data_IF_228688812519
#
_entry.id   IF_228688812519
#
_cell.length_a   1.000
_cell.length_b   1.000
_cell.length_c   1.000
_cell.angle_alpha   90.00
_cell.angle_beta   90.00
_cell.angle_gamma   90.00
#
_symmetry.space_group_name_H-M   'P 1'
#
loop_
_entity.id
_entity.type
_entity.pdbx_description
1 polymer ?
#
# COMPACT_ATOMS: atom_id res chain seq x y z
N UNK A 1 22.29 -37.10 -2.65
CA UNK A 1 20.82 -36.95 -2.85
C UNK A 1 20.14 -37.70 -1.18
N UNK A 2 20.00 -36.76 -0.58
CA UNK A 2 19.31 -37.36 0.95
C UNK A 2 17.94 -38.42 0.64
N UNK A 3 17.93 -39.42 0.06
CA UNK A 3 16.26 -40.21 0.67
C UNK A 3 15.82 -39.19 1.58
N UNK A 4 14.33 -39.03 1.39
CA UNK A 4 13.71 -38.42 2.32
C UNK A 4 12.85 -39.12 2.80
N UNK A 5 12.60 -38.79 4.17
CA UNK A 5 11.95 -39.91 4.93
C UNK A 5 10.68 -40.23 4.30
N UNK A 6 9.83 -41.22 4.52
CA UNK A 6 8.72 -41.05 3.93
C UNK A 6 7.45 -40.06 5.19
N UNK A 7 7.49 -40.28 6.52
CA UNK A 7 7.38 -39.24 6.93
C UNK A 7 7.15 -37.80 6.77
N UNK A 8 8.13 -37.73 6.45
CA UNK A 8 8.72 -36.31 5.84
C UNK A 8 7.71 -35.58 4.73
N UNK A 9 7.74 -36.53 3.65
CA UNK A 9 6.99 -36.70 2.45
C UNK A 9 5.59 -36.49 2.79
N UNK A 10 5.32 -37.22 3.37
CA UNK A 10 3.88 -37.33 3.98
C UNK A 10 3.13 -36.25 4.40
N UNK A 11 4.16 -35.38 5.31
CA UNK A 11 3.84 -33.89 6.68
C UNK A 11 4.22 -33.02 5.44
N UNK A 12 4.76 -33.08 4.73
CA UNK A 12 4.82 -32.27 3.32
C UNK A 12 2.99 -31.86 2.69
N UNK A 13 3.16 -33.32 2.06
CA UNK A 13 1.89 -33.61 1.54
C UNK A 13 0.93 -32.95 1.78
N UNK A 14 0.53 -33.07 3.22
CA UNK A 14 -1.18 -32.83 4.24
C UNK A 14 -0.32 -31.42 4.36
N UNK A 15 0.67 -30.54 4.51
CA UNK A 15 0.44 -29.14 4.96
C UNK A 15 0.36 -28.45 3.61
N UNK A 16 0.57 -29.24 2.27
CA UNK A 16 0.26 -28.51 1.51
C UNK A 16 -0.99 -28.55 0.85
N UNK A 17 -1.60 -29.33 0.70
CA UNK A 17 -3.00 -29.44 1.15
C UNK A 17 -4.08 -28.68 1.69
N UNK A 18 -3.51 -28.61 3.02
CA UNK A 18 -4.09 -27.62 4.00
C UNK A 18 -4.32 -26.66 3.64
N UNK A 19 -2.78 -25.73 3.07
CA UNK A 19 -2.22 -24.52 2.72
C UNK A 19 -2.76 -24.56 1.34
N UNK A 20 -3.08 -25.48 -0.09
CA UNK A 20 -3.86 -25.01 -1.26
C UNK A 20 -5.66 -25.09 -0.61
N UNK A 21 -5.81 -25.28 0.13
CA UNK A 21 -7.13 -25.24 0.84
C UNK A 21 -7.76 -23.70 1.53
N UNK A 22 -6.48 -23.49 1.70
CA UNK A 22 -6.66 -22.04 2.60
C UNK A 22 -6.75 -20.91 1.29
N UNK A 23 -5.56 -21.64 0.92
CA UNK A 23 -5.49 -20.51 -0.66
C UNK A 23 -6.83 -20.59 -0.98
N UNK A 24 -7.35 -21.31 -1.79
CA UNK A 24 -8.38 -21.30 -2.61
C UNK A 24 -10.13 -20.81 -1.52
N UNK A 25 -9.76 -21.09 -0.07
CA UNK A 25 -10.91 -20.32 0.20
C UNK A 25 -10.92 -18.72 0.30
N UNK A 26 -9.33 -18.40 0.34
CA UNK A 26 -8.88 -16.82 0.33
C UNK A 26 -9.07 -16.20 -1.23
N UNK A 27 -9.43 -16.94 -2.20
CA UNK A 27 -9.32 -16.71 -3.47
C UNK A 27 -11.07 -16.70 -3.89
N UNK A 28 -11.81 -17.45 -3.53
CA UNK A 28 -13.27 -17.66 -3.79
C UNK A 28 -14.18 -16.41 -3.46
N UNK A 29 -14.11 -15.42 -2.60
CA UNK A 29 -14.63 -14.00 -2.66
C UNK A 29 -14.26 -13.22 -4.34
N UNK A 30 -13.13 -13.22 -4.27
CA UNK A 30 -12.52 -12.33 -6.11
C UNK A 30 -12.86 -13.12 -6.85
N UNK A 31 -13.54 -13.98 -7.06
CA UNK A 31 -14.02 -15.28 -8.24
C UNK A 31 -15.57 -14.58 -8.34
N UNK A 32 -16.09 -14.91 -7.08
CA UNK A 32 -17.19 -14.57 -6.63
C UNK A 32 -17.84 -12.58 -6.88
N UNK A 33 -16.88 -11.69 -7.02
CA UNK A 33 -16.33 -9.96 -6.98
C UNK A 33 -16.49 -10.00 -8.51
N UNK A 34 -15.66 -11.15 -9.42
CA UNK A 34 -15.70 -11.28 -10.78
C UNK A 34 -16.80 -11.61 -11.73
N UNK A 35 -17.26 -12.94 -11.29
CA UNK A 35 -18.98 -13.09 -11.83
C UNK A 35 -19.59 -12.10 -11.44
N UNK A 36 -20.10 -11.44 -10.44
CA UNK A 36 -20.67 -10.48 -10.01
C UNK A 36 -20.66 -9.47 -10.54
N UNK A 37 -19.60 -9.27 -11.27
CA UNK A 37 -19.63 -7.77 -12.15
C UNK A 37 -19.61 -7.99 -13.58
N UNK A 38 -20.42 -9.44 -14.25
CA UNK A 38 -20.37 -9.83 -15.43
C UNK A 38 -22.23 -9.76 -15.40
N UNK A 39 -22.37 -9.79 -14.42
CA UNK A 39 -24.23 -9.79 -14.05
C UNK A 39 -25.30 -8.70 -14.05
N UNK A 40 -26.10 -9.09 -14.59
CA UNK A 40 -27.20 -7.65 -14.40
C UNK A 40 -27.52 -7.71 -12.65
N UNK A 41 -27.76 -6.34 -12.60
CA UNK A 41 -27.96 -6.12 -11.51
C UNK A 41 -28.73 -7.09 -10.23
N UNK A 42 -29.79 -7.10 -11.48
CA UNK A 42 -31.24 -8.21 -10.25
C UNK A 42 -30.44 -9.23 -9.81
N UNK A 43 -29.47 -10.49 -10.68
CA UNK A 43 -28.60 -11.84 -10.28
C UNK A 43 -27.58 -11.49 -9.41
N UNK A 44 -27.12 -10.54 -9.35
CA UNK A 44 -25.90 -10.23 -8.40
C UNK A 44 -26.40 -10.96 -7.04
N UNK A 45 -27.61 -11.22 -5.81
CA UNK A 45 -27.77 -11.62 -4.94
C UNK A 45 -29.20 -12.42 -4.99
N UNK A 46 -28.97 -13.65 -6.30
CA UNK A 46 -29.62 -14.34 -6.29
C UNK A 46 -29.40 -15.64 -5.46
N UNK A 47 -30.53 -16.69 -4.88
CA UNK A 47 -30.09 -17.96 -3.99
C UNK A 47 -31.48 -18.95 -5.05
N UNK A 48 -30.53 -19.71 -5.02
CA UNK A 48 -29.00 -20.03 -5.04
C UNK A 48 -27.86 -19.60 -5.50
N UNK A 49 -27.01 -19.12 -4.83
CA UNK A 49 -25.73 -18.69 -5.08
C UNK A 49 -25.41 -19.07 -6.83
N UNK A 50 -25.18 -18.32 -7.61
CA UNK A 50 -24.88 -18.69 -9.12
C UNK A 50 -23.20 -17.87 -9.40
N UNK A 51 -22.78 -19.02 -9.54
CA UNK A 51 -20.87 -18.69 -9.78
C UNK A 51 -20.72 -17.95 -10.97
N UNK A 52 -21.58 -18.49 -12.50
CA UNK A 52 -21.86 -18.55 -13.81
C UNK A 52 -22.99 -17.42 -13.86
N UNK A 53 -22.77 -16.03 -14.98
CA UNK A 53 -24.32 -15.32 -15.46
C UNK A 53 -25.11 -16.25 -16.04
N UNK A 54 -26.52 -15.93 -15.57
CA UNK A 54 -27.06 -16.18 -16.58
C UNK A 54 -27.50 -15.67 -18.05
N UNK A 55 -27.40 -14.25 -17.26
CA UNK A 55 -27.29 -13.21 -18.53
C UNK A 55 -26.24 -12.58 -18.14
N UNK A 56 -25.25 -12.15 -19.37
CA UNK A 56 -23.97 -11.17 -19.18
C UNK A 56 -24.26 -10.07 -19.91
N UNK A 57 -23.75 -9.16 -18.57
CA UNK A 57 -23.68 -7.66 -19.16
C UNK A 57 -22.54 -6.70 -18.65
N UNK A 58 -21.67 -7.77 -19.41
CA UNK A 58 -19.93 -7.07 -19.28
C UNK A 58 -20.01 -5.60 -20.20
N UNK A 59 -20.17 -5.43 -20.89
CA UNK A 59 -20.19 -4.58 -22.21
C UNK A 59 -20.93 -3.56 -21.42
N UNK A 60 -22.00 -3.47 -20.86
CA UNK A 60 -22.84 -2.46 -20.32
C UNK A 60 -21.87 -1.90 -19.04
N UNK A 61 -22.16 -2.94 -17.94
CA UNK A 61 -21.81 -2.76 -16.96
C UNK A 61 -20.10 -1.64 -16.88
N UNK A 62 -19.40 -2.68 -17.33
CA UNK A 62 -17.96 -2.03 -17.81
C UNK A 62 -17.97 -0.31 -18.71
N UNK A 63 -18.69 -0.06 -19.77
CA UNK A 63 -19.03 0.93 -20.40
C UNK A 63 -19.72 2.26 -19.36
N UNK A 64 -20.65 1.03 -18.19
CA UNK A 64 -21.08 2.56 -17.54
C UNK A 64 -20.18 3.34 -16.22
N UNK A 65 -19.33 1.95 -16.35
CA UNK A 65 -18.08 2.02 -14.90
C UNK A 65 -17.42 3.37 -15.68
N UNK A 66 -16.80 2.83 -16.36
CA UNK A 66 -15.55 3.50 -17.30
C UNK A 66 -15.78 4.82 -18.05
N UNK A 67 -17.86 5.26 -18.76
CA UNK A 67 -17.88 6.35 -19.41
C UNK A 67 -19.00 6.71 -19.13
N UNK A 68 -20.01 6.63 -17.99
CA UNK A 68 -21.12 6.16 -17.47
C UNK A 68 -21.31 7.50 -16.29
N UNK A 69 -22.25 8.07 -15.40
CA UNK A 69 -22.08 8.90 -14.98
C UNK A 69 -21.42 9.56 -13.82
N UNK A 70 -20.56 8.26 -13.51
CA UNK A 70 -20.25 8.52 -11.79
C UNK A 70 -18.26 8.77 -12.26
N UNK A 71 -17.69 8.96 -13.80
CA UNK A 71 -16.07 9.13 -13.83
C UNK A 71 -15.21 8.00 -13.24
N UNK A 72 -15.53 7.43 -13.28
CA UNK A 72 -14.57 5.91 -12.42
C UNK A 72 -13.60 6.54 -13.00
N UNK A 73 -13.21 6.61 -14.40
CA UNK A 73 -11.93 7.07 -14.76
C UNK A 73 -10.89 8.54 -14.33
N UNK A 74 -11.62 9.34 -13.88
CA UNK A 74 -11.00 10.34 -12.68
C UNK A 74 -10.92 9.96 -11.79
N UNK A 75 -11.69 9.09 -11.00
CA UNK A 75 -10.84 8.71 -9.75
C UNK A 75 -9.83 7.49 -9.56
N UNK A 76 -9.58 6.74 -10.94
CA UNK A 76 -9.09 6.02 -11.15
C UNK A 76 -7.60 7.03 -10.84
N UNK A 77 -7.73 7.68 -12.28
CA UNK A 77 -6.44 8.26 -12.54
C UNK A 77 -5.84 9.61 -11.14
N UNK A 78 -6.96 10.27 -10.44
CA UNK A 78 -6.51 10.42 -9.43
C UNK A 78 -5.77 9.39 -8.35
N UNK A 79 -6.67 8.16 -8.03
CA UNK A 79 -5.96 7.56 -6.85
C UNK A 79 -4.38 7.21 -7.26
N UNK A 80 -4.03 7.15 -9.32
CA UNK A 80 -2.69 6.60 -9.29
C UNK A 80 -1.83 7.45 -8.87
N UNK A 81 -2.21 8.81 -9.49
CA UNK A 81 -1.20 10.45 -9.18
C UNK A 81 -0.85 10.63 -7.46
N UNK A 82 -2.04 10.37 -6.95
CA UNK A 82 -1.98 10.58 -5.33
C UNK A 82 -1.13 9.34 -4.22
N UNK A 83 -0.92 7.84 -4.70
CA UNK A 83 -0.92 7.19 -4.39
C UNK A 83 0.82 7.09 -5.05
N UNK A 84 1.20 7.25 -6.30
CA UNK A 84 2.29 7.71 -6.46
C UNK A 84 3.35 8.69 -6.60
N UNK A 85 2.70 9.72 -6.49
CA UNK A 85 3.34 10.57 -5.36
C UNK A 85 3.53 10.53 -4.34
N UNK A 86 3.29 10.12 -3.59
CA UNK A 86 2.53 9.83 -2.03
C UNK A 86 3.70 9.19 -1.54
N UNK A 87 3.73 7.98 -2.09
CA UNK A 87 4.44 6.74 -1.96
C UNK A 87 5.88 7.19 -2.33
N UNK A 88 6.35 7.88 -3.57
CA UNK A 88 7.93 8.59 -3.77
C UNK A 88 8.26 9.21 -2.71
N UNK A 89 7.25 10.14 -2.39
CA UNK A 89 8.18 11.46 -1.45
C UNK A 89 8.03 10.89 -0.03
N UNK A 90 7.13 9.70 0.66
CA UNK A 90 6.68 9.34 1.69
C UNK A 90 8.83 8.18 1.65
N UNK A 91 8.50 7.53 0.72
CA UNK A 91 9.81 6.96 0.81
C UNK A 91 11.05 7.32 0.49
N UNK A 92 11.41 8.18 0.07
CA UNK A 92 11.93 8.84 -0.09
C UNK A 92 12.66 9.89 1.31
N UNK A 93 11.44 10.81 1.80
CA UNK A 93 12.11 11.49 3.20
C UNK A 93 12.30 10.38 4.25
N UNK A 94 11.80 9.26 4.51
CA UNK A 94 11.97 8.09 5.29
C UNK A 94 13.80 7.36 5.45
N UNK A 95 13.98 7.44 4.00
CA UNK A 95 15.29 7.13 4.07
C UNK A 95 15.94 7.79 4.02
N UNK A 96 15.94 9.74 3.70
CA UNK A 96 16.72 10.25 4.12
C UNK A 96 16.79 10.98 5.71
N UNK A 97 15.76 10.56 6.62
CA UNK A 97 15.55 10.44 7.55
C UNK A 97 16.19 9.25 8.57
N UNK A 98 16.02 8.25 7.97
CA UNK A 98 16.54 6.82 8.36
C UNK A 98 18.43 6.37 8.24
N UNK A 99 18.59 7.32 7.51
CA UNK A 99 20.12 7.55 7.26
C UNK A 99 20.66 8.17 8.25
N UNK A 100 19.88 9.25 8.23
CA UNK A 100 20.27 10.22 9.32
C UNK A 100 20.92 9.45 10.76
N UNK A 101 20.00 8.83 11.53
CA UNK A 101 19.74 8.12 12.40
C UNK A 101 20.08 6.96 12.53
N UNK A 102 20.50 6.28 11.79
CA UNK A 102 21.40 4.99 11.43
C UNK A 102 22.97 5.59 11.42
N UNK A 103 23.51 6.08 10.61
CA UNK A 103 24.56 6.48 10.02
C UNK A 103 25.47 7.77 10.59
N UNK A 104 24.66 8.86 10.97
CA UNK A 104 25.07 9.82 10.85
C UNK A 104 25.01 10.07 12.89
N UNK A 105 26.32 10.52 13.21
CA UNK A 105 26.48 11.18 14.83
C UNK A 105 26.35 12.27 15.25
N UNK A 106 25.37 12.49 15.46
CA UNK A 106 24.83 14.04 16.00
C UNK A 106 24.16 14.17 17.32
N UNK A 107 24.33 15.43 18.29
CA UNK A 107 24.12 15.41 19.74
C UNK A 107 22.18 15.17 19.61
N UNK A 108 21.98 14.44 20.62
CA UNK A 108 21.01 14.18 20.96
C UNK A 108 19.91 13.10 20.10
N UNK A 109 20.90 12.53 18.96
CA UNK A 109 20.42 10.86 17.88
C UNK A 109 19.53 10.76 18.71
N UNK A 110 19.57 9.75 19.83
CA UNK A 110 19.02 8.89 19.96
C UNK A 110 17.85 9.19 21.05
N UNK A 111 17.92 10.88 21.61
CA UNK A 111 16.51 10.93 22.37
C UNK A 111 15.56 11.35 21.32
N UNK A 112 15.96 11.98 20.14
CA UNK A 112 15.11 12.65 19.12
C UNK A 112 14.20 11.55 18.58
N UNK A 113 14.85 10.23 18.12
CA UNK A 113 14.79 9.03 17.56
C UNK A 113 13.25 8.81 18.51
N UNK A 114 13.68 8.09 20.02
CA UNK A 114 12.93 8.12 21.21
C UNK A 114 11.45 8.64 20.49
N UNK A 115 11.81 10.33 20.96
CA UNK A 115 10.62 11.24 20.91
C UNK A 115 10.07 10.95 19.53
N UNK A 116 10.32 10.53 18.73
CA UNK A 116 9.86 10.59 17.04
C UNK A 116 9.02 9.27 17.25
N UNK A 117 9.91 8.21 17.75
CA UNK A 117 9.04 6.93 17.69
C UNK A 117 7.37 6.99 19.16
N UNK A 118 7.63 7.82 19.83
CA UNK A 118 6.25 8.47 20.71
C UNK A 118 4.88 9.12 20.33
N UNK A 119 6.01 9.88 19.16
CA UNK A 119 4.68 9.59 18.03
C UNK A 119 3.75 8.68 16.91
N UNK A 120 3.65 7.23 16.86
CA UNK A 120 2.99 6.37 17.08
C UNK A 120 2.05 6.20 17.80
N UNK A 121 2.72 6.42 19.18
CA UNK A 121 1.87 6.24 19.99
C UNK A 121 -0.23 7.00 19.86
N UNK A 122 0.29 8.27 19.34
CA UNK A 122 -1.04 9.29 19.19
C UNK A 122 -1.88 8.46 18.14
N UNK A 123 -3.25 8.35 18.07
CA UNK A 123 -4.10 7.64 17.41
C UNK A 123 -4.19 8.65 16.33
N UNK A 124 -4.22 8.21 15.27
CA UNK A 124 -4.50 9.29 13.84
C UNK A 124 -6.18 10.17 14.04
N UNK A 125 -6.71 9.12 14.46
CA UNK A 125 -7.88 9.69 14.73
C UNK A 125 -8.09 11.03 16.05
N UNK A 126 -7.50 11.22 16.66
CA UNK A 126 -7.00 12.38 17.69
C UNK A 126 -6.49 13.23 17.13
N UNK A 127 -6.02 12.98 15.72
CA UNK A 127 -4.60 14.61 15.37
C UNK A 127 -5.79 14.57 14.10
N UNK A 128 -6.77 14.44 13.61
CA UNK A 128 -7.38 14.59 12.32
C UNK A 128 -8.03 15.84 12.01
N UNK A 129 -8.71 16.43 13.18
CA UNK A 129 -9.49 17.55 13.23
C UNK A 129 -8.19 18.57 13.15
N UNK A 130 -7.07 19.15 14.70
CA UNK A 130 -5.90 19.61 14.17
C UNK A 130 -5.67 19.49 12.65
N UNK A 131 -5.19 18.73 11.91
CA UNK A 131 -4.38 18.33 10.77
C UNK A 131 -5.32 19.52 9.63
N UNK A 132 -6.41 19.06 9.96
CA UNK A 132 -7.75 19.49 9.08
C UNK A 132 -7.69 21.04 9.35
N UNK A 133 -7.65 21.53 10.70
CA UNK A 133 -7.80 23.10 10.64
C UNK A 133 -6.38 23.90 10.10
N UNK A 134 -4.92 22.91 10.07
CA UNK A 134 -3.67 23.71 9.52
C UNK A 134 -3.91 23.69 7.99
N UNK A 135 -4.28 22.48 7.67
CA UNK A 135 -4.42 22.21 5.62
C UNK A 135 -5.66 23.05 5.15
N UNK A 136 -6.58 23.62 6.14
CA UNK A 136 -7.70 24.52 5.74
C UNK A 136 -7.03 26.09 5.83
N UNK A 137 -5.88 26.37 6.59
CA UNK A 137 -5.55 27.57 7.10
C UNK A 137 -4.06 27.06 5.46
N UNK A 138 -3.62 26.72 5.63
CA UNK A 138 -2.42 26.52 4.31
C UNK A 138 -3.21 26.51 2.99
N UNK A 139 -4.35 26.64 2.97
CA UNK A 139 -5.07 26.73 1.87
C UNK A 139 -5.35 25.03 0.75
N UNK A 140 -5.19 24.04 1.60
CA UNK A 140 -4.46 22.71 1.44
C UNK A 140 -5.72 22.06 1.08
N UNK A 141 -6.82 21.83 1.91
CA UNK A 141 -7.98 21.32 1.84
C UNK A 141 -8.28 21.22 0.28
N UNK A 142 -9.34 20.42 -0.34
CA UNK A 142 -10.00 20.29 -0.89
C UNK A 142 -8.60 20.02 -2.41
N UNK A 143 -7.58 19.56 -2.14
CA UNK A 143 -6.07 19.46 -3.09
C UNK A 143 -5.73 18.23 -3.01
N UNK A 144 -5.10 17.64 -4.30
CA UNK A 144 -4.22 16.49 -3.71
C UNK A 144 -3.17 16.83 -3.43
N UNK A 145 -2.39 18.16 -3.57
CA UNK A 145 -1.36 18.55 -2.90
C UNK A 145 -1.36 18.08 -1.62
N UNK A 146 -2.56 18.45 -0.72
CA UNK A 146 -2.93 18.10 0.57
C UNK A 146 -3.02 16.73 0.84
N UNK A 147 -3.76 15.98 0.10
CA UNK A 147 -3.30 14.42 0.70
C UNK A 147 -1.74 14.09 0.43
N UNK A 148 -1.31 14.13 -0.59
CA UNK A 148 0.38 14.09 -0.77
C UNK A 148 0.88 14.41 0.20
N UNK A 149 1.00 15.51 0.64
CA UNK A 149 1.94 16.07 2.14
C UNK A 149 1.34 15.21 3.17
N UNK A 150 0.03 15.09 3.20
CA UNK A 150 -0.45 14.76 4.82
C UNK A 150 0.16 13.18 4.86
N UNK A 151 0.38 12.56 3.47
CA UNK A 151 1.11 11.32 3.34
C UNK A 151 2.53 10.77 3.20
N UNK A 152 2.90 11.48 3.41
CA UNK A 152 4.34 12.44 2.82
C UNK A 152 5.73 11.71 4.20
N UNK A 153 4.87 11.94 5.25
CA UNK A 153 5.93 11.28 6.56
C UNK A 153 5.37 10.32 7.16
N UNK A 154 6.37 9.15 7.90
CA UNK A 154 5.99 8.37 8.04
C UNK A 154 6.86 7.89 9.61
N UNK A 155 6.73 7.13 10.87
CA UNK A 155 7.40 7.17 11.66
C UNK A 155 7.34 5.76 11.08
N UNK A 156 6.75 5.10 11.14
CA UNK A 156 6.66 3.31 10.57
C UNK A 156 7.88 3.26 9.28
N UNK A 157 7.60 4.20 8.53
CA UNK A 157 9.31 3.74 7.10
C UNK A 157 9.67 4.44 7.62
N UNK A 158 10.09 5.34 8.40
CA UNK A 158 11.80 5.85 9.08
C UNK A 158 12.13 4.34 9.90
N UNK A 159 11.52 4.05 10.62
CA UNK A 159 11.89 2.62 11.59
C UNK A 159 12.21 1.56 11.06
N UNK A 160 11.59 1.11 10.15
CA UNK A 160 11.64 0.08 9.31
C UNK A 160 13.03 0.39 8.07
N UNK A 161 13.34 1.34 7.90
CA UNK A 161 14.58 1.51 7.16
C UNK A 161 15.47 2.24 8.08
N UNK A 162 15.45 2.54 9.08
CA UNK A 162 16.42 3.02 10.15
C UNK A 162 16.81 1.54 10.98
N UNK A 163 15.69 0.26 11.26
CA UNK A 163 16.82 -1.06 11.32
C UNK A 163 17.36 -1.48 10.41
N UNK A 164 16.91 -1.77 9.17
CA UNK A 164 17.15 -2.05 8.05
C UNK A 164 18.73 -1.61 8.13
N UNK A 165 19.05 0.13 8.11
CA UNK A 165 19.98 0.64 7.69
C UNK A 165 21.04 0.40 8.66
N UNK A 166 21.01 0.35 10.36
CA UNK A 166 21.81 0.18 11.33
C UNK A 166 22.39 -1.19 10.71
N UNK A 167 22.10 -2.18 10.57
CA UNK A 167 22.98 -3.49 10.08
C UNK A 167 24.00 -3.63 9.14
N UNK A 168 23.54 -2.22 8.28
CA UNK A 168 25.00 -2.40 7.37
C UNK A 168 25.98 -1.95 8.37
N UNK A 169 27.21 -2.65 8.01
CA UNK A 169 28.47 -1.97 8.45
C UNK A 169 29.08 -0.87 8.58
N UNK A 170 29.60 -0.10 9.64
CA UNK A 170 30.13 0.94 9.72
C UNK A 170 31.12 1.44 8.97
N UNK A 171 31.88 0.25 8.68
CA UNK A 171 33.40 0.34 7.67
C UNK A 171 33.18 0.67 6.78
N UNK A 172 32.26 0.01 5.38
CA UNK A 172 31.78 0.69 4.22
C UNK A 172 31.23 2.14 4.41
N UNK A 173 31.12 2.78 5.39
CA UNK A 173 30.91 4.45 5.24
C UNK A 173 32.48 5.20 6.01
N UNK A 174 33.20 4.68 6.62
CA UNK A 174 34.26 4.95 6.99
C UNK A 174 35.53 4.92 5.65
N UNK A 175 35.66 3.49 4.94
CA UNK A 175 36.18 3.36 3.62
C UNK A 175 35.99 4.71 2.60
N UNK A 176 34.83 4.47 2.80
CA UNK A 176 34.21 5.67 1.90
C UNK A 176 34.69 7.04 2.22
N UNK A 177 34.51 7.72 3.48
CA UNK A 177 35.13 8.91 3.78
C UNK A 177 36.75 9.26 3.67
N UNK A 178 37.28 7.77 3.78
CA UNK A 178 39.23 7.78 2.93
C UNK A 178 39.11 8.20 1.81
N UNK A 179 38.16 7.66 1.29
CA UNK A 179 38.00 8.11 -0.09
C UNK A 179 37.54 9.31 -0.80
N UNK A 180 37.35 10.43 0.42
CA UNK A 180 36.75 11.82 -0.18
C UNK A 180 35.51 11.97 -0.54
N UNK A 181 34.83 10.77 0.51
CA UNK A 181 33.00 10.85 -0.13
C UNK A 181 32.26 11.19 1.08
N UNK A 182 31.73 12.60 0.48
CA UNK A 182 30.65 13.12 1.50
C UNK A 182 29.35 12.37 1.83
N UNK A 183 28.80 12.54 2.76
CA UNK A 183 26.81 11.92 3.13
C UNK A 183 26.19 11.39 1.85
N UNK A 184 26.20 12.58 0.74
CA UNK A 184 25.32 12.55 0.24
C UNK A 184 25.74 11.42 -0.94
N UNK A 185 26.81 11.25 -1.01
CA UNK A 185 27.19 10.28 -2.04
C UNK A 185 27.49 9.03 -1.38
N UNK A 186 27.74 9.01 0.09
CA UNK A 186 27.88 7.65 1.06
C UNK A 186 26.08 7.51 0.96
N UNK A 187 25.07 7.79 0.90
CA UNK A 187 23.98 7.64 1.23
C UNK A 187 23.60 7.20 -0.55
N UNK A 188 23.45 7.93 -1.37
CA UNK A 188 23.38 7.83 -2.88
C UNK A 188 23.80 6.77 -3.41
N UNK A 189 25.02 6.50 -3.25
CA UNK A 189 26.14 5.22 -3.71
C UNK A 189 26.50 4.29 -3.11
N UNK A 190 26.16 4.17 -1.69
CA UNK A 190 26.59 2.57 -1.04
C UNK A 190 25.15 2.49 -0.23
N UNK A 191 24.34 3.54 0.81
CA UNK A 191 23.37 2.70 1.52
C UNK A 191 22.14 2.81 0.73
N UNK A 192 21.60 3.86 0.10
CA UNK A 192 20.52 3.33 -0.90
C UNK A 192 20.43 1.92 -1.80
N UNK A 193 21.39 1.64 -2.43
CA UNK A 193 21.71 0.22 -3.46
C UNK A 193 21.95 -1.11 -1.97
N UNK A 194 22.39 -0.91 -1.31
CA UNK A 194 22.39 -1.97 -0.06
C UNK A 194 20.89 -2.15 0.58
N UNK A 195 20.30 -1.06 0.18
CA UNK A 195 18.96 -0.87 1.35
C UNK A 195 17.79 -1.12 0.58
N UNK A 196 17.80 -1.12 -0.79
CA UNK A 196 16.58 -1.62 -2.08
C UNK A 196 15.87 -2.84 -1.60
N UNK A 197 16.22 -4.11 -0.66
CA UNK A 197 15.01 -4.95 -0.30
C UNK A 197 13.99 -3.93 1.05
N UNK A 198 14.95 -3.37 1.52
CA UNK A 198 13.88 -2.93 2.47
C UNK A 198 12.96 -1.76 2.02
N UNK A 199 13.58 -0.58 1.17
CA UNK A 199 13.11 0.19 0.36
C UNK A 199 12.11 -0.01 -0.39
N UNK A 200 11.87 -1.29 -1.06
CA UNK A 200 10.65 -1.72 -2.23
C UNK A 200 9.82 -2.59 -1.27
N UNK A 201 9.85 -3.32 0.18
CA UNK A 201 8.95 -3.31 0.85
C UNK A 201 7.85 -2.31 1.71
N UNK A 202 8.46 -1.30 1.49
CA UNK A 202 8.42 0.51 2.19
C UNK A 202 7.30 0.30 1.31
N UNK A 203 7.94 0.30 -0.04
CA UNK A 203 7.28 0.89 -1.12
C UNK A 203 5.69 -0.26 -1.45
N UNK A 204 6.13 -0.59 -1.48
CA UNK A 204 4.56 -1.79 -1.37
C UNK A 204 3.61 -1.59 -0.40
N UNK A 205 3.93 -1.89 0.90
CA UNK A 205 3.07 -1.43 1.79
C UNK A 205 2.39 0.11 1.75
N UNK A 206 3.16 0.99 2.04
CA UNK A 206 3.03 2.09 1.36
C UNK A 206 1.58 2.57 0.56
N UNK A 207 2.06 1.89 -0.72
CA UNK A 207 1.05 2.17 -2.14
C UNK A 207 -0.07 1.35 -1.65
N UNK A 208 -0.02 0.35 -0.90
CA UNK A 208 -1.15 -0.52 -0.36
C UNK A 208 -2.32 0.35 -0.06
N UNK A 209 -1.58 0.95 1.34
CA UNK A 209 -1.66 1.61 2.47
C UNK A 209 -2.81 3.23 1.71
N UNK A 210 -2.03 3.52 1.12
CA UNK A 210 -2.19 5.28 0.17
C UNK A 210 -3.67 4.86 -0.84
N UNK A 211 -3.14 3.65 -1.74
CA UNK A 211 -4.62 3.23 -2.53
C UNK A 211 -5.81 3.09 -2.06
N UNK A 212 -5.73 2.70 -0.96
CA UNK A 212 -6.96 1.98 0.07
C UNK A 212 -7.35 2.91 0.80
N UNK A 213 -6.38 4.27 0.84
CA UNK A 213 -6.91 5.37 1.88
C UNK A 213 -8.21 5.79 1.16
N UNK A 214 -9.25 5.79 2.68
CA UNK A 214 -10.57 6.53 2.80
C UNK A 214 -11.27 7.80 3.48
N UNK A 215 -10.14 7.21 4.29
CA UNK A 215 -10.39 8.06 5.03
C UNK A 215 -10.00 9.98 5.13
N UNK A 216 -8.53 9.23 4.76
CA UNK A 216 -8.13 10.94 4.96
C UNK A 216 -8.60 12.04 3.57
N UNK A 217 -9.39 11.47 2.34
CA UNK A 217 -9.86 12.02 0.88
C UNK A 217 -11.30 11.70 1.54
N UNK A 218 -12.03 11.35 2.74
CA UNK A 218 -13.32 11.91 3.12
C UNK A 218 -13.21 13.12 4.14
N UNK A 219 -12.32 13.09 4.49
CA UNK A 219 -11.85 14.75 5.82
C UNK A 219 -11.43 15.71 4.61
N UNK A 220 -10.37 15.50 3.98
CA UNK A 220 -9.87 16.63 3.25
C UNK A 220 -10.46 16.83 1.67
N UNK A 221 -11.10 16.03 1.25
CA UNK A 221 -11.79 16.67 -0.48
C UNK A 221 -13.24 16.48 -0.19
N UNK A 222 -13.57 17.82 -1.09
CA UNK A 222 -15.10 18.35 -0.80
C UNK A 222 -15.32 18.10 -2.57
N UNK A 223 -15.05 18.16 -3.57
CA UNK A 223 -15.42 17.87 -4.82
C UNK A 223 -14.92 16.92 -5.41
N UNK A 224 -16.31 16.04 -6.52
CA UNK A 224 -16.39 15.00 -7.05
C UNK A 224 -14.81 14.98 -7.77
N UNK A 225 -14.76 15.83 -8.64
CA UNK A 225 -13.51 15.82 -9.59
C UNK A 225 -12.37 15.52 -8.90
N UNK A 226 -12.17 15.40 -7.72
CA UNK A 226 -11.03 15.29 -6.90
C UNK A 226 -10.48 14.33 -6.17
N UNK A 227 -11.83 13.06 -5.72
CA UNK A 227 -12.08 11.90 -5.50
C UNK A 227 -10.97 10.71 -5.85
N UNK A 228 -10.66 9.75 -4.97
CA UNK A 228 -10.10 8.85 -4.99
C UNK A 228 -10.87 7.21 -5.39
N UNK A 229 -10.60 6.28 -5.67
CA UNK A 229 -11.20 4.98 -5.91
C UNK A 229 -12.41 5.11 -4.50
N UNK A 230 -11.17 4.77 -3.39
CA UNK A 230 -12.52 4.23 -2.56
C UNK A 230 -13.30 5.52 -2.12
N UNK A 231 -13.33 6.68 -2.31
CA UNK A 231 -14.33 7.72 -2.26
C UNK A 231 -15.13 8.01 -2.86
N UNK A 232 -14.96 7.70 -4.38
CA UNK A 232 -15.35 7.98 -5.77
C UNK A 232 -16.50 6.38 -5.65
N UNK A 233 -16.11 5.04 -4.87
CA UNK A 233 -16.97 4.09 -5.00
C UNK A 233 -18.11 4.11 -4.37
N UNK A 234 -18.15 5.22 -3.52
CA UNK A 234 -19.48 5.42 -2.17
C UNK A 234 -20.76 6.13 -3.68
N UNK A 235 -19.86 6.40 -4.84
CA UNK A 235 -20.97 7.07 -5.71
C UNK A 235 -22.15 6.00 -6.32
N UNK A 236 -21.48 5.25 -6.12
CA UNK A 236 -22.36 3.78 -6.57
C UNK A 236 -23.16 3.25 -5.68
N UNK A 237 -23.42 3.80 -4.57
CA UNK A 237 -24.16 3.77 -3.20
C UNK A 237 -25.17 4.97 -3.31
N UNK A 238 -26.05 5.00 -3.49
CA UNK A 238 -27.41 6.25 -3.40
C UNK A 238 -28.08 5.55 -2.28
N UNK A 239 -29.13 6.98 -1.55
CA UNK A 239 -29.96 6.18 -0.62
C UNK A 239 -31.02 5.29 -1.45
N UNK A 240 -31.38 5.29 -1.95
CA UNK A 240 -32.70 4.54 -3.18
C UNK A 240 -31.91 3.60 -4.08
N UNK A 241 -30.50 3.80 -4.33
CA UNK A 241 -30.21 2.37 -5.54
C UNK A 241 -29.02 2.06 -4.97
N UNK A 242 -28.24 0.60 -5.10
CA UNK A 242 -27.19 0.67 -4.88
C UNK A 242 -27.36 -0.70 -6.16
N UNK A 243 -26.03 -0.24 -6.67
CA UNK A 243 -25.44 -0.65 -8.01
C UNK A 243 -24.40 -1.66 -7.87
N UNK A 244 -25.06 -2.77 -7.34
CA UNK A 244 -23.94 -3.50 -6.49
C UNK A 244 -22.90 -4.33 -7.76
N UNK A 245 -23.79 -4.90 -9.15
CA UNK A 245 -22.76 -5.50 -10.46
C UNK A 245 -21.99 -4.14 -10.79
N UNK A 246 -22.26 -2.86 -10.57
CA UNK A 246 -21.34 -1.33 -10.51
C UNK A 246 -20.22 -1.43 -9.92
N UNK A 247 -20.43 -1.23 -8.75
CA UNK A 247 -19.20 -1.56 -7.44
C UNK A 247 -18.19 -2.99 -8.03
N UNK A 248 -18.85 -3.89 -8.15
CA UNK A 248 -18.11 -5.14 -8.61
C UNK A 248 -16.85 -5.29 -9.78
N UNK A 249 -17.66 -4.41 -10.56
CA UNK A 249 -16.94 -3.79 -11.37
C UNK A 249 -15.46 -2.84 -11.05
N UNK A 250 -16.05 -1.68 -10.42
CA UNK A 250 -15.26 -0.90 -9.89
C UNK A 250 -13.71 -1.50 -8.86
N UNK A 251 -14.65 -2.37 -7.98
CA UNK A 251 -13.38 -3.12 -7.22
C UNK A 251 -12.65 -4.19 -7.81
N UNK A 252 -12.99 -4.58 -8.81
CA UNK A 252 -12.13 -5.64 -9.78
C UNK A 252 -10.94 -4.91 -10.81
N UNK A 253 -11.69 -3.73 -11.07
CA UNK A 253 -10.82 -2.55 -11.94
C UNK A 253 -9.60 -1.94 -10.55
N UNK A 254 -9.79 -1.84 -9.42
CA UNK A 254 -9.55 -1.27 -8.21
C UNK A 254 -7.99 -2.17 -7.38
N UNK A 255 -8.21 -3.57 -8.03
CA UNK A 255 -7.58 -4.28 -7.50
C UNK A 255 -6.36 -4.34 -8.62
N UNK A 256 -6.46 -4.40 -9.59
CA UNK A 256 -5.11 -4.39 -10.71
C UNK A 256 -3.80 -4.40 -10.99
N UNK A 257 -3.86 -2.83 -10.01
CA UNK A 257 -2.85 -2.21 -9.44
C UNK A 257 -2.18 -2.84 -8.32
N UNK A 258 -3.29 -3.02 -7.85
CA UNK A 258 -2.33 -3.68 -6.07
C UNK A 258 -1.47 -5.48 -6.69
N UNK A 259 -2.94 -6.11 -7.53
CA UNK A 259 -2.01 -6.84 -8.07
C UNK A 259 -0.55 -7.37 -8.77
N UNK A 260 -0.27 -6.16 -9.76
CA UNK A 260 0.65 -5.68 -10.19
C UNK A 260 1.76 -5.09 -9.45
N UNK A 261 1.79 -4.21 -8.38
CA UNK A 261 2.62 -3.96 -7.73
C UNK A 261 3.36 -5.09 -6.73
N UNK A 262 1.99 -5.92 -6.14
CA UNK A 262 2.65 -7.10 -5.55
C UNK A 262 3.40 -8.27 -6.11
N UNK A 263 3.03 -8.87 -7.47
CA UNK A 263 3.49 -9.24 -8.60
C UNK A 263 5.14 -9.25 -8.71
N UNK A 264 5.09 -7.30 -8.86
CA UNK A 264 6.79 -7.27 -8.83
C UNK A 264 7.56 -7.14 -7.93
N UNK A 265 6.94 -7.05 -6.65
CA UNK A 265 7.38 -6.62 -4.99
C UNK A 265 7.80 -8.29 -4.50
N UNK A 266 7.14 -9.32 -4.67
CA UNK A 266 6.70 -9.92 -3.96
C UNK A 266 8.49 -11.15 -3.55
N UNK A 267 8.99 -11.03 -4.54
CA UNK A 267 9.98 -11.42 -3.74
C UNK A 267 10.85 -10.47 -2.93
N UNK A 268 11.37 -9.12 -2.80
CA UNK A 268 11.55 -8.20 -2.21
C UNK A 268 10.99 -8.61 -0.69
N UNK A 269 9.60 -8.76 -0.78
CA UNK A 269 8.76 -8.90 1.05
C UNK A 269 9.32 -9.90 1.44
N UNK A 270 9.83 -11.10 0.69
CA UNK A 270 9.77 -12.17 1.20
C UNK A 270 11.46 -11.94 1.85
N UNK A 271 11.97 -11.50 1.21
CA UNK A 271 13.78 -11.52 1.14
C UNK A 271 13.65 -10.77 2.60
N UNK A 272 12.55 -9.48 2.49
CA UNK A 272 12.67 -8.60 3.89
C UNK A 272 12.11 -8.75 5.02
N UNK A 273 11.43 -9.70 4.64
CA UNK A 273 10.70 -10.85 6.22
C UNK A 273 11.90 -11.82 6.56
N UNK A 274 12.21 -12.84 5.59
CA UNK A 274 13.33 -13.41 6.54
C UNK A 274 14.31 -12.84 6.50
N UNK A 275 15.17 -11.71 6.46
CA UNK A 275 16.51 -10.87 6.64
C UNK A 275 16.33 -10.16 8.25
N UNK A 276 14.77 -10.33 8.87
CA UNK A 276 14.74 -10.02 10.54
C UNK A 276 14.43 -11.58 10.87
N UNK A 277 14.21 -12.53 10.22
CA UNK A 277 13.85 -13.31 11.21
C UNK A 277 15.30 -14.56 11.12
N UNK A 278 16.55 -13.99 10.08
CA UNK A 278 17.56 -15.28 10.62
C UNK A 278 18.68 -14.05 11.70
N UNK A 279 18.34 -13.80 12.80
CA UNK A 279 19.01 -13.76 13.84
C UNK A 279 19.31 -14.61 15.13
N UNK A 280 20.13 -15.91 14.24
CA UNK A 280 20.70 -17.08 15.10
C UNK A 280 21.48 -17.82 14.59
#
# INVERSE_FOLDING_TARGET
>A
MKKENTKQLLFRLIMTGIMGALALTMILPFIWMLSASFKVEADVFTYPVEWIPRQWNIIQNYAEVWGGRYSFLTFYLNSIKVTVLTTILQVTVSAMAAYAFAKIKFKFRDGLFLLYLAMMMIPDQVTIVPKFLIFRSLKLYNTHLGLILLGSFSVYGMFLLKQFMTGIPDALCESAKIDGAGHGRIFSQIILPISVPALVTLTILKFVWTWNDYQNPLVFLSSDSKYTIPMGMTKFMTEYNQFYSLIMVASVCAILPLIIVFLFGQKYVIEGMTAGAVKG
#
